data_IF_562121215908
#
_entry.id   IF_562121215908
#
_cell.length_a   1.000
_cell.length_b   1.000
_cell.length_c   1.000
_cell.angle_alpha   90.00
_cell.angle_beta   90.00
_cell.angle_gamma   90.00
#
_symmetry.space_group_name_H-M   'P 1'
#
loop_
_entity.id
_entity.type
_entity.pdbx_description
1 polymer ?
#
# COMPACT_ATOMS: atom_id res chain seq x y z
N UNK A 1 -28.92 -2.74 20.75
CA UNK A 1 -28.30 -2.17 19.92
C UNK A 1 -27.15 -1.27 20.07
N UNK A 2 -25.85 -1.36 19.44
CA UNK A 2 -24.88 -0.45 20.06
C UNK A 2 -24.87 0.66 18.72
N UNK A 3 -25.05 1.71 18.87
CA UNK A 3 -25.18 3.03 18.03
C UNK A 3 -23.89 3.42 17.55
N UNK A 4 -23.09 2.69 16.71
CA UNK A 4 -22.29 3.45 16.65
C UNK A 4 -22.07 4.94 15.55
N UNK A 5 -21.69 6.02 15.75
CA UNK A 5 -21.30 6.86 14.92
C UNK A 5 -20.83 7.07 13.57
N UNK A 6 -21.01 7.37 12.46
CA UNK A 6 -20.32 7.49 11.28
C UNK A 6 -20.45 8.49 10.95
N UNK A 7 -20.02 9.42 9.86
CA UNK A 7 -19.21 10.41 9.74
C UNK A 7 -20.30 10.33 8.02
N UNK A 8 -21.30 11.42 7.60
CA UNK A 8 -21.35 11.26 6.54
C UNK A 8 -21.21 12.85 5.86
N UNK A 9 -20.72 13.06 4.68
CA UNK A 9 -20.68 13.99 3.74
C UNK A 9 -22.29 14.45 2.89
N UNK A 10 -22.18 15.49 3.15
CA UNK A 10 -24.15 15.99 1.66
C UNK A 10 -22.75 16.12 0.43
N UNK A 11 -23.66 15.09 -0.22
CA UNK A 11 -23.71 15.29 -1.52
C UNK A 11 -23.88 16.73 -2.86
N UNK A 12 -23.52 17.91 -1.67
CA UNK A 12 -23.64 18.94 -2.55
C UNK A 12 -23.33 19.90 -1.74
N UNK A 13 -22.08 21.08 -2.51
CA UNK A 13 -21.87 22.27 -2.13
C UNK A 13 -23.48 22.94 -2.36
N UNK A 14 -22.67 24.05 -1.16
CA UNK A 14 -23.00 25.52 -0.82
C UNK A 14 -22.48 26.74 -1.35
N UNK A 15 -22.39 27.30 -2.38
CA UNK A 15 -21.86 28.59 -2.58
C UNK A 15 -21.94 29.70 -1.64
N UNK A 16 -23.21 30.07 -0.99
CA UNK A 16 -23.67 31.09 -0.17
C UNK A 16 -23.75 30.72 1.01
N UNK A 17 -23.34 31.42 2.44
CA UNK A 17 -23.38 31.13 3.39
C UNK A 17 -25.53 31.46 4.01
N UNK A 18 -26.16 32.06 2.87
CA UNK A 18 -27.37 32.55 3.03
C UNK A 18 -27.89 31.21 2.94
N UNK A 19 -27.73 30.28 1.99
CA UNK A 19 -27.88 28.95 1.63
C UNK A 19 -28.02 27.73 2.45
N UNK A 20 -26.58 27.78 3.35
CA UNK A 20 -26.67 26.84 4.40
C UNK A 20 -27.53 27.18 5.64
N UNK A 21 -27.54 28.20 6.19
CA UNK A 21 -28.02 28.52 7.56
C UNK A 21 -29.67 27.86 7.33
N UNK A 22 -30.61 28.17 6.44
CA UNK A 22 -31.84 27.63 6.34
C UNK A 22 -32.22 25.86 6.25
N UNK A 23 -30.94 25.69 5.34
CA UNK A 23 -30.96 24.07 5.43
C UNK A 23 -30.38 23.15 6.59
N UNK A 24 -29.61 23.90 7.55
CA UNK A 24 -29.00 23.60 8.77
C UNK A 24 -29.99 23.24 9.66
N UNK A 25 -31.07 24.03 9.86
CA UNK A 25 -31.89 24.46 10.73
C UNK A 25 -33.33 23.25 10.31
N UNK A 26 -33.47 23.13 8.95
CA UNK A 26 -34.13 21.88 8.77
C UNK A 26 -33.63 21.08 8.67
N UNK A 27 -32.56 20.14 8.46
CA UNK A 27 -31.55 19.06 8.55
C UNK A 27 -31.73 18.89 10.30
N UNK A 28 -31.61 19.88 11.16
CA UNK A 28 -31.41 19.76 12.72
C UNK A 28 -33.08 18.78 13.18
N UNK A 29 -33.99 19.25 12.16
CA UNK A 29 -35.50 18.95 12.74
C UNK A 29 -35.43 17.35 12.17
N UNK A 30 -35.44 17.07 10.74
CA UNK A 30 -35.60 16.30 10.02
C UNK A 30 -35.19 14.34 10.52
N UNK A 31 -35.68 13.48 10.39
CA UNK A 31 -35.41 12.25 10.82
C UNK A 31 -34.50 11.48 9.38
N UNK A 32 -33.14 11.01 10.11
CA UNK A 32 -32.53 10.41 8.54
C UNK A 32 -32.20 9.37 8.98
N UNK A 33 -32.47 8.89 7.15
CA UNK A 33 -33.02 7.27 7.01
C UNK A 33 -31.75 6.72 6.35
N UNK A 34 -31.09 5.80 6.42
CA UNK A 34 -30.42 5.05 5.01
C UNK A 34 -31.04 4.36 4.11
N UNK A 35 -31.40 5.31 3.18
CA UNK A 35 -32.58 5.02 1.57
C UNK A 35 -31.61 3.40 1.27
N UNK A 36 -30.16 3.70 0.94
CA UNK A 36 -29.53 2.47 0.44
C UNK A 36 -28.16 2.22 0.70
N UNK A 37 -27.77 1.06 1.17
CA UNK A 37 -26.52 0.03 1.13
C UNK A 37 -25.91 -0.23 -0.18
N UNK A 38 -25.15 0.27 -0.84
CA UNK A 38 -24.61 -0.35 -2.32
C UNK A 38 -23.33 -0.38 -1.74
N UNK A 39 -23.01 -2.28 -1.88
CA UNK A 39 -21.73 -2.91 -1.70
C UNK A 39 -21.05 -3.10 -3.40
N UNK A 40 -20.02 -2.25 -3.51
CA UNK A 40 -19.26 -2.32 -4.96
C UNK A 40 -18.10 -3.12 -4.71
N UNK A 41 -18.00 -4.81 -5.25
CA UNK A 41 -16.52 -5.46 -5.41
C UNK A 41 -15.60 -4.50 -5.76
N UNK A 42 -14.63 -4.52 -5.14
CA UNK A 42 -13.35 -3.06 -5.47
C UNK A 42 -12.19 -4.52 -5.62
N UNK A 43 -11.19 -4.10 -6.07
CA UNK A 43 -9.84 -4.83 -6.52
C UNK A 43 -8.92 -3.98 -6.19
N UNK A 44 -7.71 -4.11 -5.27
CA UNK A 44 -6.54 -3.69 -5.19
C UNK A 44 -5.56 -4.43 -5.62
N UNK A 45 -4.51 -4.01 -6.22
CA UNK A 45 -3.36 -4.35 -6.42
C UNK A 45 -2.27 -3.74 -5.91
N UNK A 46 -1.32 -4.71 -5.77
CA UNK A 46 -0.36 -4.74 -4.90
C UNK A 46 1.09 -3.44 -5.74
N UNK A 47 1.37 -2.86 -4.87
CA UNK A 47 2.91 -2.00 -5.06
C UNK A 47 3.87 -2.76 -5.86
N UNK A 48 4.51 -1.97 -6.65
CA UNK A 48 6.08 -2.69 -7.10
C UNK A 48 7.10 -3.19 -5.88
N UNK A 49 7.71 -4.09 -6.18
CA UNK A 49 8.77 -3.90 -5.31
C UNK A 49 9.39 -3.14 -4.89
N UNK A 50 9.83 -3.25 -4.07
CA UNK A 50 11.30 -1.46 -3.25
C UNK A 50 12.08 -1.12 -4.14
N UNK A 51 12.57 -0.17 -4.29
CA UNK A 51 13.37 0.56 -4.86
C UNK A 51 14.02 0.92 -3.01
N UNK A 52 15.37 1.82 -3.63
CA UNK A 52 15.84 2.50 -2.36
C UNK A 52 14.63 4.17 -1.81
N UNK A 53 14.27 4.58 -2.88
CA UNK A 53 13.42 5.68 -3.18
C UNK A 53 11.90 5.55 -2.17
N UNK A 54 10.96 4.14 -2.40
CA UNK A 54 9.71 3.57 -2.03
C UNK A 54 10.34 3.24 -1.08
N UNK A 55 11.16 2.21 -0.77
CA UNK A 55 11.74 1.55 0.89
C UNK A 55 11.98 3.20 1.86
N UNK A 56 12.70 4.00 1.76
CA UNK A 56 11.97 5.12 2.50
C UNK A 56 11.11 5.58 2.39
N UNK A 57 10.21 6.00 1.62
CA UNK A 57 8.98 6.61 1.87
C UNK A 57 8.08 5.84 2.70
N UNK A 58 8.41 4.30 2.50
CA UNK A 58 7.38 3.25 3.19
C UNK A 58 7.39 3.40 4.81
N UNK A 59 8.89 2.92 4.97
CA UNK A 59 9.76 3.47 6.42
C UNK A 59 9.00 4.58 7.01
N UNK A 60 8.91 5.82 6.28
CA UNK A 60 9.20 7.00 6.80
C UNK A 60 7.40 7.22 7.37
N UNK A 61 6.76 6.60 6.62
CA UNK A 61 4.48 6.52 6.70
C UNK A 61 4.15 5.45 7.64
N UNK A 62 5.20 4.39 7.51
CA UNK A 62 4.30 3.13 8.57
C UNK A 62 5.81 3.44 9.72
N UNK A 63 6.70 3.67 9.91
CA UNK A 63 7.40 3.76 11.16
C UNK A 63 8.34 5.25 11.72
N UNK A 64 7.67 6.31 10.84
CA UNK A 64 8.29 7.21 11.06
C UNK A 64 9.78 7.24 10.91
N UNK A 65 10.24 6.84 9.94
CA UNK A 65 11.84 6.48 10.04
C UNK A 65 12.43 7.70 9.51
N UNK A 66 13.49 8.20 9.40
CA UNK A 66 13.80 9.71 8.37
C UNK A 66 15.26 8.61 7.36
N UNK A 67 15.07 9.34 6.04
CA UNK A 67 16.32 8.55 5.67
C UNK A 67 17.56 7.95 5.98
N UNK A 68 17.87 8.91 6.58
CA UNK A 68 19.47 8.19 7.54
C UNK A 68 19.16 6.98 7.98
N UNK A 69 18.04 7.11 9.11
CA UNK A 69 17.91 5.68 9.91
C UNK A 69 17.51 4.59 9.07
N UNK A 70 16.69 4.79 8.10
CA UNK A 70 16.37 3.26 7.11
C UNK A 70 17.10 3.26 6.44
N UNK A 71 18.44 4.02 6.00
CA UNK A 71 19.24 3.55 5.19
C UNK A 71 20.84 2.88 5.67
N UNK A 72 20.59 3.05 7.41
CA UNK A 72 21.56 2.58 8.23
C UNK A 72 20.47 0.82 8.54
N UNK A 73 19.30 0.72 8.78
CA UNK A 73 18.96 -0.29 8.63
C UNK A 73 18.70 -1.32 7.90
N UNK A 74 18.91 -0.59 6.45
CA UNK A 74 18.42 -1.65 5.62
C UNK A 74 20.31 -1.75 5.11
N UNK A 75 21.11 -1.63 5.74
CA UNK A 75 22.34 -1.74 5.17
C UNK A 75 22.74 -3.11 6.55
N UNK A 76 22.44 -2.60 7.62
CA UNK A 76 22.55 -4.15 8.42
C UNK A 76 21.34 -4.91 7.91
N UNK A 77 20.47 -4.94 7.34
CA UNK A 77 19.64 -6.04 7.00
C UNK A 77 20.27 -7.26 6.33
N UNK A 78 20.74 -6.06 5.40
CA UNK A 78 21.94 -6.44 3.87
C UNK A 78 22.66 -7.05 4.50
N UNK A 79 23.54 -6.47 5.64
CA UNK A 79 25.12 -7.30 5.45
C UNK A 79 24.76 -8.64 6.72
N UNK A 80 23.40 -8.91 7.03
CA UNK A 80 23.08 -10.05 7.87
C UNK A 80 22.43 -10.76 6.99
N UNK A 81 22.45 -10.62 6.08
CA UNK A 81 21.72 -11.27 4.75
C UNK A 81 20.47 -11.71 4.65
N UNK A 82 19.82 -10.83 5.26
CA UNK A 82 17.88 -10.78 5.81
C UNK A 82 17.56 -10.43 3.94
N UNK A 83 17.93 -9.23 3.71
CA UNK A 83 17.21 -8.84 2.80
C UNK A 83 18.62 -8.51 1.36
N UNK A 84 18.29 -8.24 -0.06
CA UNK A 84 18.80 -7.86 -1.24
C UNK A 84 19.43 -6.64 -1.33
N UNK A 85 20.77 -6.05 -1.87
CA UNK A 85 21.01 -5.13 -1.59
C UNK A 85 20.31 -3.50 -1.95
N UNK A 86 20.15 -3.12 -0.69
CA UNK A 86 19.48 -1.76 -0.78
C UNK A 86 19.56 -0.09 -1.46
N UNK A 87 20.36 -0.36 -2.16
CA UNK A 87 20.83 0.72 -3.13
C UNK A 87 20.47 0.04 -4.81
N UNK A 88 19.18 0.80 -4.82
CA UNK A 88 18.94 0.18 -6.19
C UNK A 88 17.53 0.97 -6.76
N UNK A 89 17.32 1.68 -7.98
CA UNK A 89 16.09 1.76 -8.52
C UNK A 89 14.97 0.71 -9.37
N UNK A 90 16.10 -0.82 -8.99
CA UNK A 90 15.41 -1.91 -9.98
C UNK A 90 13.64 -2.27 -9.24
N UNK A 91 12.83 -2.58 -9.63
CA UNK A 91 11.74 -3.32 -9.37
C UNK A 91 11.73 -4.78 -9.81
N UNK A 92 12.60 -5.15 -10.29
CA UNK A 92 12.67 -6.51 -11.16
C UNK A 92 12.92 -7.75 -10.16
N UNK A 93 12.57 -8.20 -10.07
CA UNK A 93 12.92 -9.87 -9.63
C UNK A 93 13.49 -11.02 -10.23
N UNK A 94 14.61 -11.43 -9.60
CA UNK A 94 14.89 -13.07 -10.47
C UNK A 94 13.72 -14.07 -10.29
N UNK A 95 14.05 -14.73 -11.27
CA UNK A 95 12.51 -15.96 -11.41
C UNK A 95 12.81 -16.74 -10.06
N UNK A 96 13.71 -17.10 -9.83
CA UNK A 96 14.28 -18.14 -8.31
C UNK A 96 13.44 -17.17 -7.27
N UNK A 97 13.10 -15.70 -7.52
CA UNK A 97 12.74 -14.67 -6.27
C UNK A 97 11.28 -15.08 -6.63
N UNK A 98 11.14 -15.02 -7.86
CA UNK A 98 9.22 -15.14 -7.86
C UNK A 98 8.68 -16.78 -7.64
N UNK A 99 9.58 -17.28 -8.04
CA UNK A 99 9.17 -19.15 -7.76
C UNK A 99 9.15 -19.12 -6.22
N UNK A 100 9.96 -18.67 -4.89
CA UNK A 100 10.21 -18.75 -3.64
C UNK A 100 9.05 -17.82 -3.31
N UNK A 101 8.34 -16.52 -4.05
CA UNK A 101 7.39 -15.99 -3.11
C UNK A 101 6.14 -16.57 -2.98
N UNK A 102 6.11 -16.72 -4.76
CA UNK A 102 4.69 -17.70 -5.22
C UNK A 102 4.60 -18.75 -3.94
N UNK A 103 5.85 -19.94 -3.75
CA UNK A 103 5.23 -20.44 -3.39
C UNK A 103 5.04 -20.34 -1.68
N UNK A 104 5.54 -19.24 -0.85
CA UNK A 104 5.15 -18.50 0.19
C UNK A 104 3.72 -18.24 0.21
N UNK A 105 3.72 -17.68 -0.72
CA UNK A 105 1.54 -16.84 -0.62
C UNK A 105 0.82 -18.44 -0.93
N UNK A 106 1.10 -19.21 -1.30
CA UNK A 106 0.55 -20.30 -1.62
C UNK A 106 0.25 -21.38 -0.59
N UNK A 107 1.65 -21.47 0.35
CA UNK A 107 1.47 -21.94 1.91
C UNK A 107 1.07 -21.42 2.49
N UNK A 108 0.79 -19.79 2.43
CA UNK A 108 -0.14 -19.42 3.88
C UNK A 108 -0.78 -18.78 3.63
N UNK A 109 -1.25 -18.27 2.38
CA UNK A 109 -2.79 -17.77 1.75
C UNK A 109 -3.51 -18.72 1.02
N UNK A 110 -2.82 -19.31 -0.15
CA UNK A 110 -3.43 -20.24 -1.04
C UNK A 110 -3.55 -20.19 -2.26
N UNK A 111 -4.03 -20.65 -3.02
CA UNK A 111 -3.81 -20.13 -4.48
C UNK A 111 -4.44 -19.18 -5.26
N UNK A 112 -5.63 -18.50 -4.63
CA UNK A 112 -6.32 -17.87 -5.07
C UNK A 112 -5.77 -16.53 -4.60
N UNK A 113 -4.81 -16.43 -3.73
CA UNK A 113 -4.63 -15.23 -3.61
C UNK A 113 -2.82 -15.02 -4.28
N UNK A 114 -2.69 -16.02 -4.89
CA UNK A 114 -1.67 -15.60 -5.70
C UNK A 114 -2.00 -15.72 -7.33
N UNK A 115 -0.97 -14.19 -7.81
CA UNK A 115 -0.99 -13.56 -8.76
C UNK A 115 0.19 -13.09 -9.67
N UNK A 116 0.79 -14.13 -10.12
CA UNK A 116 2.33 -13.39 -11.03
C UNK A 116 2.02 -12.19 -12.02
N UNK A 117 2.98 -11.15 -11.26
CA UNK A 117 3.41 -9.95 -11.66
C UNK A 117 4.76 -9.48 -11.91
N UNK A 118 4.82 -8.85 -13.01
CA UNK A 118 6.57 -8.43 -13.59
C UNK A 118 6.35 -6.71 -13.91
N UNK A 119 6.59 -6.53 -12.62
CA UNK A 119 6.80 -4.66 -12.99
C UNK A 119 8.29 -4.28 -14.07
N UNK A 120 7.65 -3.66 -14.47
CA UNK A 120 9.05 -2.85 -15.61
C UNK A 120 9.41 -1.76 -15.27
N UNK A 121 10.57 -1.35 -15.11
CA UNK A 121 11.59 -0.19 -14.55
C UNK A 121 11.44 0.43 -15.91
N UNK A 122 11.60 1.64 -15.27
CA UNK A 122 11.43 3.10 -16.29
C UNK A 122 12.16 3.29 -16.52
N UNK A 123 13.56 3.16 -16.46
CA UNK A 123 14.67 3.73 -16.93
C UNK A 123 15.52 2.45 -17.38
N UNK A 124 16.03 2.29 -19.01
CA UNK A 124 16.81 1.57 -19.59
C UNK A 124 18.25 1.71 -19.11
N UNK A 125 18.47 2.50 -18.53
CA UNK A 125 19.81 1.91 -17.62
C UNK A 125 19.89 0.96 -16.50
N UNK A 126 19.34 1.07 -15.59
CA UNK A 126 18.73 0.32 -14.48
C UNK A 126 18.17 -1.24 -15.11
N UNK A 127 18.24 -1.59 -16.30
CA UNK A 127 17.47 -3.35 -16.33
C UNK A 127 18.27 -4.09 -16.29
N UNK A 128 19.83 -3.89 -16.30
CA UNK A 128 20.80 -4.76 -16.58
C UNK A 128 21.24 -5.45 -15.00
N UNK A 129 21.46 -5.26 -13.91
CA UNK A 129 22.62 -5.54 -12.89
C UNK A 129 21.83 -5.49 -11.83
N UNK A 130 20.59 -5.30 -11.36
CA UNK A 130 20.00 -4.97 -10.14
C UNK A 130 18.88 -5.86 -9.76
N UNK A 131 18.27 -6.47 -8.86
CA UNK A 131 17.44 -6.97 -8.17
C UNK A 131 16.88 -5.74 -7.23
N UNK A 132 15.49 -5.96 -6.86
CA UNK A 132 14.73 -5.37 -6.10
C UNK A 132 14.90 -5.29 -4.52
N UNK A 133 14.48 -4.28 -4.06
CA UNK A 133 14.80 -4.99 -2.57
C UNK A 133 13.84 -5.87 -1.97
N UNK A 134 14.24 -6.86 -1.39
CA UNK A 134 13.43 -7.90 -1.00
C UNK A 134 13.95 -9.02 0.24
N UNK A 135 13.09 -9.23 1.00
CA UNK A 135 13.85 -10.70 1.63
C UNK A 135 14.12 -11.68 0.89
N UNK A 136 15.84 -12.15 1.57
CA UNK A 136 16.33 -13.17 1.04
C UNK A 136 15.70 -14.88 0.89
N UNK A 137 14.87 -14.64 2.30
CA UNK A 137 14.01 -15.45 2.73
C UNK A 137 12.73 -15.36 2.68
N UNK A 138 11.26 -15.90 1.98
CA UNK A 138 10.03 -15.42 2.29
C UNK A 138 9.21 -16.13 3.44
N UNK A 139 10.24 -17.14 3.82
CA UNK A 139 9.38 -17.90 4.88
C UNK A 139 9.25 -17.22 6.36
N UNK A 140 10.44 -16.51 6.41
CA UNK A 140 10.52 -15.54 7.76
C UNK A 140 9.92 -14.36 7.66
N UNK A 141 8.89 -14.38 8.75
CA UNK A 141 8.31 -13.21 8.73
C UNK A 141 8.79 -12.43 10.12
#
# INVERSE_FOLDING_TARGET
MVQAPFKAELNRRFDHEEEVSPWLQKAGQCDWTVKAVEKKPATKSPSAPFTTSTLQQEASRKLRFGVTKTMRVAQRLYEEGHITYMRTDSVNLSETALEASAQAIRQSYGETYYHRRQFKTKSAAAQEAHEAIRPTDFTKS
#
